data_IF_256432358818
#
_entry.id   IF_256432358818
#
_cell.length_a   1.000
_cell.length_b   1.000
_cell.length_c   1.000
_cell.angle_alpha   90.00
_cell.angle_beta   90.00
_cell.angle_gamma   90.00
#
_symmetry.space_group_name_H-M   'P 1'
#
loop_
_entity.id
_entity.type
_entity.pdbx_description
1 polymer ?
#
# COMPACT_ATOMS: atom_id res chain seq x y z
N UNK A 1 53.17 -21.23 -49.78
CA UNK A 1 52.86 -20.14 -48.93
C UNK A 1 51.63 -19.42 -48.95
N UNK A 2 50.61 -19.50 -50.05
CA UNK A 2 49.12 -18.48 -50.03
C UNK A 2 48.69 -19.26 -49.04
N UNK A 3 48.66 -20.44 -48.81
CA UNK A 3 47.37 -21.88 -48.33
C UNK A 3 47.56 -21.09 -46.94
N UNK A 4 48.82 -21.43 -46.31
CA UNK A 4 49.21 -21.18 -44.80
C UNK A 4 48.37 -19.77 -44.13
N UNK A 5 48.39 -18.83 -45.01
CA UNK A 5 48.29 -17.39 -45.14
C UNK A 5 46.31 -16.90 -44.85
N UNK A 6 45.75 -17.74 -46.10
CA UNK A 6 43.91 -17.99 -45.49
C UNK A 6 43.87 -18.45 -44.15
N UNK A 7 44.78 -19.97 -44.48
CA UNK A 7 43.90 -20.65 -42.84
C UNK A 7 44.19 -19.54 -41.52
N UNK A 8 45.21 -18.54 -41.59
CA UNK A 8 45.78 -18.69 -40.38
C UNK A 8 44.42 -16.99 -40.74
N UNK A 9 43.96 -16.16 -41.29
CA UNK A 9 43.43 -15.23 -41.81
C UNK A 9 41.48 -15.81 -41.19
N UNK A 10 41.57 -16.67 -41.69
CA UNK A 10 40.11 -17.15 -41.38
C UNK A 10 39.86 -17.73 -39.54
N UNK A 11 41.46 -18.07 -39.19
CA UNK A 11 41.35 -18.64 -37.58
C UNK A 11 41.24 -16.97 -37.11
N UNK A 12 41.88 -16.20 -37.24
CA UNK A 12 41.85 -14.77 -36.60
C UNK A 12 40.38 -14.34 -36.63
N UNK A 13 39.78 -14.47 -37.90
CA UNK A 13 38.49 -13.91 -38.40
C UNK A 13 37.47 -14.32 -37.27
N UNK A 14 37.43 -16.09 -37.56
CA UNK A 14 36.68 -16.45 -36.15
C UNK A 14 36.56 -16.40 -34.57
N UNK A 15 38.10 -15.94 -34.14
CA UNK A 15 38.26 -15.64 -32.56
C UNK A 15 37.63 -14.00 -32.72
N UNK A 16 37.43 -13.40 -33.51
CA UNK A 16 37.12 -12.23 -33.54
C UNK A 16 35.59 -12.17 -33.85
N UNK A 17 34.75 -12.83 -34.29
CA UNK A 17 33.17 -13.51 -34.81
C UNK A 17 32.88 -13.77 -33.15
N UNK A 18 33.61 -14.63 -32.19
CA UNK A 18 33.33 -15.41 -31.28
C UNK A 18 32.93 -13.69 -30.52
N UNK A 19 34.71 -12.99 -30.41
CA UNK A 19 34.64 -12.11 -29.42
C UNK A 19 33.75 -10.70 -29.76
N UNK A 20 33.45 -10.39 -30.80
CA UNK A 20 32.17 -9.92 -30.93
C UNK A 20 30.60 -10.36 -30.72
N UNK A 21 29.97 -11.67 -30.65
CA UNK A 21 29.03 -12.41 -29.97
C UNK A 21 28.90 -12.27 -28.55
N UNK A 22 30.27 -12.38 -28.12
CA UNK A 22 30.00 -12.36 -26.32
C UNK A 22 29.62 -10.64 -26.42
N UNK A 23 30.01 -9.67 -27.19
CA UNK A 23 30.55 -8.39 -26.11
C UNK A 23 28.67 -7.99 -26.91
N UNK A 24 27.87 -8.45 -27.60
CA UNK A 24 26.09 -8.06 -28.10
C UNK A 24 25.51 -8.79 -26.96
N UNK A 25 25.76 -10.27 -26.43
CA UNK A 25 25.24 -10.58 -24.81
C UNK A 25 24.76 -9.55 -23.97
N UNK A 26 26.36 -9.68 -23.36
CA UNK A 26 26.73 -8.44 -22.59
C UNK A 26 25.48 -7.13 -22.27
N UNK A 27 25.71 -6.25 -23.59
CA UNK A 27 24.95 -5.22 -23.75
C UNK A 27 23.35 -6.17 -23.62
N UNK A 28 23.00 -6.85 -24.13
CA UNK A 28 21.26 -7.27 -23.96
C UNK A 28 21.06 -7.54 -22.50
N UNK A 29 21.95 -7.82 -21.42
CA UNK A 29 21.70 -8.60 -19.98
C UNK A 29 21.45 -6.77 -19.75
N UNK A 30 22.84 -5.69 -19.74
CA UNK A 30 22.39 -4.62 -19.25
C UNK A 30 21.15 -3.77 -19.26
N UNK A 31 20.11 -3.85 -20.87
CA UNK A 31 18.88 -3.18 -21.18
C UNK A 31 17.58 -4.08 -20.38
N UNK A 32 17.89 -5.22 -19.70
CA UNK A 32 16.98 -5.55 -19.39
C UNK A 32 16.58 -5.13 -17.73
N UNK A 33 17.54 -4.79 -17.15
CA UNK A 33 17.06 -4.03 -16.01
C UNK A 33 16.48 -2.43 -15.85
N UNK A 34 16.41 -1.63 -16.83
CA UNK A 34 15.44 -0.84 -17.07
C UNK A 34 14.51 -0.20 -16.84
N UNK A 35 13.58 -1.70 -17.18
CA UNK A 35 11.79 -0.50 -17.38
C UNK A 35 11.52 -1.58 -16.15
N UNK A 36 11.76 -1.31 -14.91
CA UNK A 36 10.89 -1.30 -13.48
C UNK A 36 9.77 -0.21 -13.83
N UNK A 37 8.60 -0.09 -14.63
CA UNK A 37 7.23 0.52 -14.53
C UNK A 37 6.56 -0.02 -13.41
N UNK A 38 6.46 0.65 -11.85
CA UNK A 38 6.08 0.60 -11.32
C UNK A 38 4.54 0.67 -12.14
N UNK A 39 3.93 -0.31 -11.96
CA UNK A 39 2.49 -0.21 -12.08
C UNK A 39 2.26 0.88 -11.03
N UNK A 40 2.49 2.31 -10.81
CA UNK A 40 1.13 3.01 -9.90
C UNK A 40 0.05 2.79 -10.67
N UNK A 41 -0.58 2.33 -9.71
CA UNK A 41 -2.80 2.21 -10.12
C UNK A 41 -2.55 3.10 -9.66
N UNK A 42 -3.51 4.09 -10.70
CA UNK A 42 -3.34 5.88 -10.41
C UNK A 42 -4.92 6.05 -9.48
N UNK A 43 -4.61 5.66 -8.14
CA UNK A 43 -6.07 5.69 -7.47
C UNK A 43 -6.19 7.16 -7.41
N UNK A 44 -7.42 7.20 -8.10
CA UNK A 44 -7.79 9.03 -8.37
C UNK A 44 -8.06 9.29 -6.74
N UNK A 45 -7.02 10.93 -6.10
CA UNK A 45 -7.43 11.13 -4.66
C UNK A 45 -7.78 12.65 -4.84
N UNK A 46 -8.53 12.58 -3.39
CA UNK A 46 -8.69 14.66 -4.07
C UNK A 46 -8.10 14.58 -2.38
N UNK A 47 -7.55 16.15 -2.22
CA UNK A 47 -7.37 16.38 -1.25
C UNK A 47 -7.99 16.94 -0.22
N UNK A 48 -7.77 16.72 0.90
CA UNK A 48 -8.86 16.68 2.34
C UNK A 48 -7.94 17.47 3.59
N UNK A 49 -8.86 18.76 4.01
CA UNK A 49 -8.32 19.02 4.88
C UNK A 49 -8.62 18.97 6.08
N UNK A 50 -7.96 18.51 7.52
CA UNK A 50 -8.83 17.97 8.57
C UNK A 50 -7.95 18.56 9.63
N UNK A 51 -8.03 18.48 10.90
CA UNK A 51 -7.26 19.22 12.28
C UNK A 51 -5.92 18.31 12.36
N UNK A 52 -5.52 18.17 11.16
CA UNK A 52 -3.99 17.20 11.71
C UNK A 52 -3.04 17.62 10.70
N UNK A 53 -3.82 18.68 9.20
CA UNK A 53 -3.19 18.81 8.51
C UNK A 53 -4.19 18.61 6.73
N UNK A 54 -3.34 18.23 5.83
CA UNK A 54 -4.06 17.85 4.45
C UNK A 54 -3.60 16.69 4.30
N UNK A 55 -4.64 15.86 3.87
CA UNK A 55 -4.19 14.26 3.65
C UNK A 55 -5.03 13.75 2.26
N UNK A 56 -4.07 13.28 1.27
CA UNK A 56 -4.88 12.54 -0.13
C UNK A 56 -5.29 11.41 0.03
N UNK A 57 -6.30 11.99 0.13
CA UNK A 57 -7.63 10.61 0.07
C UNK A 57 -8.34 10.16 -0.91
N UNK A 58 -8.25 8.82 -1.18
CA UNK A 58 -8.58 7.58 -2.25
C UNK A 58 -10.35 8.59 -2.82
N UNK A 59 -10.87 8.95 -3.90
CA UNK A 59 -11.99 9.05 -4.65
C UNK A 59 -13.22 8.33 -4.15
N UNK A 60 -12.52 7.06 -3.76
CA UNK A 60 -13.49 5.72 -3.52
C UNK A 60 -13.00 4.82 -2.92
N UNK A 61 -12.93 4.94 -1.19
CA UNK A 61 -12.28 4.14 -0.12
C UNK A 61 -13.01 2.86 0.00
N UNK A 62 -12.31 1.78 0.26
CA UNK A 62 -12.96 0.17 -0.05
C UNK A 62 -12.90 -0.21 1.33
N UNK A 63 -11.79 -0.08 2.17
CA UNK A 63 -11.29 -0.57 3.20
C UNK A 63 -11.36 0.53 4.61
N UNK A 64 -12.06 1.27 5.16
CA UNK A 64 -12.06 1.81 5.80
C UNK A 64 -12.02 1.46 7.17
N UNK A 65 -11.32 2.38 8.45
CA UNK A 65 -11.00 2.09 9.58
C UNK A 65 -11.60 3.10 10.02
N UNK A 66 -11.79 2.92 11.37
CA UNK A 66 -12.63 4.43 12.13
C UNK A 66 -12.10 4.33 14.01
N UNK A 67 -11.60 5.17 14.18
CA UNK A 67 -10.98 5.40 15.47
C UNK A 67 -11.96 5.56 17.06
N UNK A 68 -13.40 5.86 16.58
CA UNK A 68 -14.21 6.48 17.12
C UNK A 68 -15.25 6.25 16.50
N UNK A 69 -16.45 5.68 18.54
CA UNK A 69 -18.18 5.16 18.12
C UNK A 69 -18.82 5.83 17.30
N UNK A 70 -18.85 7.05 17.20
CA UNK A 70 -19.72 8.72 16.98
C UNK A 70 -19.29 8.51 14.86
N UNK A 71 -18.37 8.12 14.78
CA UNK A 71 -17.56 8.06 13.25
C UNK A 71 -18.16 6.25 13.25
N UNK A 72 -17.43 5.50 13.60
CA UNK A 72 -18.09 4.12 13.13
C UNK A 72 -19.93 4.40 12.73
N UNK A 73 -21.05 4.50 13.68
CA UNK A 73 -22.40 5.20 13.83
C UNK A 73 -22.32 5.86 12.70
N UNK A 74 -21.96 7.14 12.21
CA UNK A 74 -21.86 7.76 11.07
C UNK A 74 -22.02 7.02 9.51
N UNK A 75 -20.85 6.53 9.45
CA UNK A 75 -20.13 5.38 8.43
C UNK A 75 -21.57 4.41 8.06
N UNK A 76 -21.50 3.90 9.17
CA UNK A 76 -22.55 2.65 8.88
C UNK A 76 -24.47 3.11 8.50
N UNK A 77 -24.54 4.35 9.07
CA UNK A 77 -25.71 5.52 8.98
C UNK A 77 -25.66 5.89 7.29
N UNK A 78 -24.37 6.29 6.60
CA UNK A 78 -24.72 6.47 5.64
C UNK A 78 -24.29 5.17 4.87
N UNK A 79 -25.01 3.67 5.17
CA UNK A 79 -24.94 2.59 4.71
C UNK A 79 -23.09 2.14 4.05
N UNK A 80 -21.90 2.76 5.15
CA UNK A 80 -20.74 2.38 4.52
C UNK A 80 -20.17 1.65 5.56
N UNK A 81 -19.63 0.14 5.63
CA UNK A 81 -19.48 -0.71 6.51
C UNK A 81 -17.69 -0.58 6.56
N UNK A 82 -17.72 -0.64 7.82
CA UNK A 82 -15.88 -0.06 7.83
C UNK A 82 -14.99 -1.59 7.84
N UNK A 83 -13.84 -1.66 7.76
CA UNK A 83 -13.03 -3.04 7.95
C UNK A 83 -12.80 -3.45 9.31
N UNK A 84 -12.56 -2.56 10.22
CA UNK A 84 -12.12 -2.69 11.24
C UNK A 84 -13.00 -1.11 12.32
N UNK A 85 -13.22 -1.20 13.42
CA UNK A 85 -13.82 -0.05 14.11
C UNK A 85 -13.22 -0.06 15.77
N UNK A 86 -13.15 1.15 16.58
CA UNK A 86 -12.67 1.05 17.37
C UNK A 86 -13.77 0.80 18.43
N UNK A 87 -13.60 -0.32 19.80
CA UNK A 87 -14.50 -0.67 20.65
C UNK A 87 -15.50 -0.08 21.08
N UNK A 88 -16.97 -0.10 21.36
CA UNK A 88 -17.45 0.78 22.48
C UNK A 88 -17.10 0.78 23.73
N UNK A 89 -17.08 1.28 24.45
CA UNK A 89 -17.18 1.72 25.66
C UNK A 89 -17.26 0.92 26.95
N UNK A 90 -18.64 0.58 27.03
CA UNK A 90 -19.25 0.07 27.50
C UNK A 90 -19.73 -1.82 26.63
N UNK A 91 -18.91 -1.90 25.83
CA UNK A 91 -19.29 -2.72 24.89
C UNK A 91 -18.16 -4.24 25.04
N UNK A 92 -18.43 -5.65 24.49
CA UNK A 92 -17.77 -6.66 24.37
C UNK A 92 -17.69 -7.20 22.90
N UNK A 93 -17.71 -6.88 21.56
CA UNK A 93 -16.75 -5.35 21.95
C UNK A 93 -17.78 -4.23 21.61
N UNK A 94 -19.02 -4.43 21.12
CA UNK A 94 -20.10 -3.36 20.59
C UNK A 94 -21.24 -3.22 21.59
N UNK A 95 -21.50 -2.40 21.63
CA UNK A 95 -23.22 -1.99 22.34
C UNK A 95 -23.69 -3.21 21.60
N UNK A 96 -24.46 -4.27 22.73
CA UNK A 96 -25.62 -4.73 22.50
C UNK A 96 -26.41 -4.33 20.87
N UNK A 97 -27.18 -3.67 21.10
CA UNK A 97 -28.08 -2.46 20.16
C UNK A 97 -27.28 -2.45 18.34
N UNK A 98 -26.20 -2.59 18.56
CA UNK A 98 -24.86 -2.34 17.38
C UNK A 98 -24.64 -3.75 16.62
N UNK A 99 -24.60 -4.61 17.43
CA UNK A 99 -23.95 -6.11 17.16
C UNK A 99 -24.30 -6.58 15.62
N UNK A 100 -25.70 -6.78 15.76
CA UNK A 100 -26.22 -7.23 14.42
C UNK A 100 -25.70 -6.32 13.01
N UNK A 101 -25.32 -5.05 13.25
CA UNK A 101 -25.34 -3.78 12.31
C UNK A 101 -23.83 -3.84 12.29
N UNK A 102 -23.15 -3.93 13.41
CA UNK A 102 -21.43 -4.43 13.08
C UNK A 102 -20.82 -5.83 13.31
N UNK A 103 -21.46 -6.89 12.93
CA UNK A 103 -21.39 -8.28 12.06
C UNK A 103 -20.30 -7.32 11.35
N UNK A 104 -19.13 -9.02 11.30
CA UNK A 104 -17.95 -8.60 10.44
C UNK A 104 -17.46 -7.44 10.31
N UNK A 105 -17.54 -6.42 11.44
CA UNK A 105 -16.49 -5.28 11.50
C UNK A 105 -15.65 -5.70 12.43
N UNK A 106 -14.28 -5.92 12.36
CA UNK A 106 -13.27 -6.38 13.09
C UNK A 106 -13.03 -5.01 14.49
N UNK A 107 -12.44 -5.37 15.53
CA UNK A 107 -12.27 -4.86 16.58
C UNK A 107 -10.97 -4.36 17.08
N UNK A 108 -10.46 -3.03 16.79
CA UNK A 108 -9.30 -2.75 16.95
C UNK A 108 -8.73 -1.82 18.16
N UNK A 109 -9.51 -2.36 19.00
CA UNK A 109 -9.22 -1.40 20.46
C UNK A 109 -9.80 -0.31 20.83
N UNK A 110 -10.00 0.22 21.93
CA UNK A 110 -10.68 1.38 22.72
C UNK A 110 -10.03 2.74 22.17
N UNK A 111 -11.31 3.78 22.18
CA UNK A 111 -11.00 4.74 21.53
C UNK A 111 -9.16 5.51 22.12
N UNK A 112 -9.18 5.27 23.17
CA UNK A 112 -8.07 5.65 23.91
C UNK A 112 -6.35 4.54 23.79
N UNK A 113 -6.88 3.58 23.58
CA UNK A 113 -5.87 2.43 23.32
C UNK A 113 -5.88 1.51 21.93
N UNK A 114 -6.03 2.64 20.71
CA UNK A 114 -6.08 2.06 19.93
C UNK A 114 -4.91 0.70 19.54
N UNK A 115 -5.46 -0.50 18.55
CA UNK A 115 -3.93 -1.44 18.47
C UNK A 115 -3.67 -1.33 17.17
N UNK A 116 -2.95 -0.67 16.65
CA UNK A 116 -1.76 -0.63 15.60
C UNK A 116 -1.79 -1.51 14.58
N UNK A 117 -1.26 -3.13 15.30
CA UNK A 117 -0.73 -4.17 14.77
C UNK A 117 -2.29 -4.96 14.21
N UNK A 118 -3.72 -4.64 14.50
CA UNK A 118 -4.52 -5.20 13.80
C UNK A 118 -4.94 -4.11 13.03
N UNK A 119 -5.00 -2.75 13.00
CA UNK A 119 -5.35 -1.29 12.07
C UNK A 119 -4.44 -2.04 11.09
N UNK A 120 -3.15 -2.13 10.84
CA UNK A 120 -2.36 -2.69 9.90
C UNK A 120 -2.27 -3.73 8.90
N UNK A 121 -2.69 -4.76 9.62
CA UNK A 121 -3.07 -6.07 9.33
C UNK A 121 -4.71 -6.37 8.42
N UNK A 122 -5.50 -5.06 8.55
CA UNK A 122 -6.77 -5.18 7.91
C UNK A 122 -6.15 -4.18 6.50
N UNK A 123 -4.95 -3.74 6.07
CA UNK A 123 -4.46 -2.90 5.04
C UNK A 123 -5.91 -2.30 5.11
N UNK A 124 -6.07 -0.91 5.24
CA UNK A 124 -6.74 -0.23 4.86
C UNK A 124 -6.72 0.70 4.33
N UNK A 125 -7.43 1.43 3.24
CA UNK A 125 -6.69 2.95 2.71
C UNK A 125 -7.69 3.83 2.42
N UNK A 126 -8.22 4.08 4.17
CA UNK A 126 -8.37 4.94 4.54
C UNK A 126 -8.49 5.08 6.26
N UNK A 127 -7.97 5.53 6.94
CA UNK A 127 -8.06 5.46 8.87
C UNK A 127 -9.31 7.32 8.91
N UNK A 128 -10.15 6.93 9.61
CA UNK A 128 -10.72 7.87 9.96
C UNK A 128 -10.99 7.95 11.67
N UNK A 129 -9.90 9.11 11.92
CA UNK A 129 -10.04 9.21 13.53
C UNK A 129 -10.21 10.76 14.44
N UNK A 130 -10.20 11.09 15.67
CA UNK A 130 -9.78 12.39 16.30
C UNK A 130 -8.73 12.76 16.96
N UNK A 131 -8.42 13.62 16.41
CA UNK A 131 -7.43 14.72 16.98
C UNK A 131 -7.47 14.78 19.15
N UNK A 132 -7.96 14.77 19.32
CA UNK A 132 -8.46 14.74 20.90
C UNK A 132 -7.91 13.30 21.56
N UNK A 133 -7.94 12.05 20.79
CA UNK A 133 -8.02 10.89 20.84
C UNK A 133 -6.52 10.33 20.95
N UNK A 134 -6.32 10.27 19.35
CA UNK A 134 -5.28 9.43 18.30
C UNK A 134 -4.16 10.41 17.89
N UNK A 135 -4.23 12.08 17.98
CA UNK A 135 -2.89 12.74 18.41
C UNK A 135 -1.79 12.15 18.05
N UNK A 136 -1.36 11.19 19.57
CA UNK A 136 0.03 10.58 19.57
C UNK A 136 -0.02 9.79 18.47
N UNK A 137 -0.45 9.21 18.12
CA UNK A 137 -0.67 8.21 17.00
C UNK A 137 -0.86 8.56 15.65
N UNK A 138 -1.28 9.84 15.44
CA UNK A 138 -1.01 10.43 13.94
C UNK A 138 -0.36 9.69 12.93
N UNK A 139 1.00 10.18 13.56
CA UNK A 139 2.00 9.82 12.45
C UNK A 139 2.07 8.27 12.05
N UNK A 140 2.15 7.42 13.16
CA UNK A 140 1.89 6.01 13.17
C UNK A 140 0.72 5.45 12.06
N UNK A 141 -0.33 5.98 12.26
CA UNK A 141 -2.11 6.03 11.31
C UNK A 141 -1.15 6.17 10.18
N UNK A 142 -0.45 7.36 9.71
CA UNK A 142 -0.09 8.07 8.63
C UNK A 142 0.71 6.76 7.54
N UNK A 143 1.38 6.13 8.41
CA UNK A 143 2.20 5.20 7.66
C UNK A 143 1.84 4.10 7.53
N UNK A 144 0.41 4.17 7.69
CA UNK A 144 -0.37 2.58 7.28
C UNK A 144 -1.49 3.34 6.41
N UNK A 145 -1.84 4.37 6.31
CA UNK A 145 -3.26 4.70 5.45
C UNK A 145 -3.05 5.82 5.11
N UNK A 146 -3.80 6.71 4.75
CA UNK A 146 -4.31 7.97 4.53
C UNK A 146 -5.09 8.05 5.42
N UNK A 147 -4.88 9.32 6.61
CA UNK A 147 -4.94 9.54 7.97
C UNK A 147 -5.93 10.71 8.24
#
# INVERSE_FOLDING_TARGET
>A
MKIIIIIQLKKEVKEMRKLLSVIVVLVVMLAACGNKQEASSNKDTHEVKHAMGTTKVPNNPKRVVVLTNEGTEALVSMGVKPVGAANSYAGDPWYKHLEKKYKDIEPVGGESEINLEKIAKLKPDLIIGNKFRQEAQYKKLSEIAPT
#
